data_IF_546997724503
#
_entry.id   IF_546997724503
#
_cell.length_a   1.000
_cell.length_b   1.000
_cell.length_c   1.000
_cell.angle_alpha   90.00
_cell.angle_beta   90.00
_cell.angle_gamma   90.00
#
_symmetry.space_group_name_H-M   'P 1'
#
loop_
_entity.id
_entity.type
_entity.pdbx_description
1 polymer ?
#
# COMPACT_ATOMS: atom_id res chain seq x y z
N UNK A 1 -6.56 7.00 18.78
CA UNK A 1 -4.84 7.75 18.44
C UNK A 1 -4.24 7.31 20.09
N UNK A 2 -4.30 7.69 21.09
CA UNK A 2 -3.55 7.22 21.99
C UNK A 2 -3.09 6.30 22.45
N UNK A 3 -3.86 4.89 21.98
CA UNK A 3 -3.65 3.75 22.03
C UNK A 3 -3.32 2.98 20.99
N UNK A 4 -3.41 3.56 19.65
CA UNK A 4 -2.53 2.97 18.79
C UNK A 4 -0.42 3.91 18.78
N UNK A 5 -0.58 5.11 19.17
CA UNK A 5 0.59 5.26 19.76
C UNK A 5 1.30 4.62 20.77
N UNK A 6 0.88 4.38 21.91
CA UNK A 6 1.55 3.48 23.00
C UNK A 6 2.32 2.69 22.38
N UNK A 7 3.73 2.75 22.68
CA UNK A 7 4.86 2.16 22.85
C UNK A 7 4.45 0.37 23.67
N UNK A 8 4.88 -0.10 22.28
CA UNK A 8 4.66 -2.16 23.01
C UNK A 8 5.93 -2.57 23.23
N UNK A 9 6.18 -2.88 24.71
CA UNK A 9 7.64 -3.43 24.34
C UNK A 9 7.95 -4.61 24.22
N UNK A 10 6.60 -4.98 22.85
CA UNK A 10 6.98 -6.79 22.29
C UNK A 10 7.62 -5.92 20.71
N UNK A 11 7.41 -4.76 20.43
CA UNK A 11 8.29 -4.58 19.22
C UNK A 11 8.86 -3.24 19.13
N UNK A 12 10.52 -3.36 19.04
CA UNK A 12 11.17 -2.62 19.12
C UNK A 12 11.32 -1.34 18.09
N UNK A 13 10.27 -1.45 16.99
CA UNK A 13 9.77 -0.22 16.39
C UNK A 13 8.71 0.46 16.66
N UNK A 14 8.36 1.41 16.58
CA UNK A 14 7.75 2.83 16.95
C UNK A 14 6.28 2.64 15.91
N UNK A 15 4.90 2.62 16.28
CA UNK A 15 4.17 3.54 15.36
C UNK A 15 4.64 4.56 14.77
N UNK A 16 4.48 5.15 13.74
CA UNK A 16 5.04 6.28 12.94
C UNK A 16 4.15 6.58 12.11
N UNK A 17 3.92 8.33 12.49
CA UNK A 17 2.78 9.24 12.05
C UNK A 17 3.42 9.87 10.58
N UNK A 18 3.08 9.76 9.49
CA UNK A 18 2.55 9.84 7.99
C UNK A 18 1.97 11.41 8.22
N UNK A 19 2.23 12.10 7.54
CA UNK A 19 1.38 13.29 6.95
C UNK A 19 1.21 13.46 5.62
N UNK A 20 0.58 13.33 4.96
CA UNK A 20 0.34 13.41 3.27
C UNK A 20 -0.70 14.44 2.93
N UNK A 21 -0.88 14.99 1.95
CA UNK A 21 -1.98 15.88 0.74
C UNK A 21 -2.09 14.69 0.41
N UNK A 22 -3.17 13.89 0.92
CA UNK A 22 -3.97 13.24 0.06
C UNK A 22 -5.73 14.26 -0.45
N UNK A 23 -5.42 14.17 -1.98
CA UNK A 23 -6.89 14.65 -2.41
C UNK A 23 -7.74 13.09 -2.43
N UNK A 24 -9.19 13.23 -1.86
CA UNK A 24 -9.68 12.04 -2.03
C UNK A 24 -11.04 12.60 -2.66
N UNK A 25 -10.74 11.65 -3.86
CA UNK A 25 -11.97 11.63 -4.49
C UNK A 25 -13.07 10.88 -4.58
N UNK A 26 -13.83 10.63 -4.15
CA UNK A 26 -14.91 9.62 -3.94
C UNK A 26 -15.88 9.62 -4.78
N UNK A 27 -15.73 8.58 -5.49
CA UNK A 27 -16.22 8.16 -6.81
C UNK A 27 -17.19 7.40 -6.63
N UNK A 28 -18.53 7.86 -7.00
CA UNK A 28 -19.73 7.89 -6.99
C UNK A 28 -20.33 7.21 -8.22
N UNK A 29 -20.19 5.80 -8.37
CA UNK A 29 -20.79 4.72 -9.39
C UNK A 29 -21.98 5.22 -9.83
N UNK A 30 -22.97 6.01 -9.41
CA UNK A 30 -24.17 6.21 -10.85
C UNK A 30 -23.67 7.83 -11.09
N UNK A 31 -23.39 8.46 -11.52
CA UNK A 31 -23.24 9.67 -12.78
C UNK A 31 -24.52 10.12 -12.50
N UNK A 32 -25.09 11.01 -12.13
CA UNK A 32 -26.63 11.14 -12.69
C UNK A 32 -26.18 12.52 -13.39
N UNK A 33 -27.20 13.16 -14.31
CA UNK A 33 -27.12 14.65 -13.91
C UNK A 33 -27.50 15.85 -12.96
N UNK A 34 -26.33 15.98 -12.30
CA UNK A 34 -26.43 16.77 -11.17
C UNK A 34 -25.35 16.16 -9.64
N UNK A 35 -25.51 14.89 -10.17
CA UNK A 35 -23.74 14.53 -8.73
C UNK A 35 -22.29 14.83 -9.40
N UNK A 36 -22.21 16.15 -9.04
CA UNK A 36 -20.84 15.57 -9.51
C UNK A 36 -20.05 15.13 -8.17
N UNK A 37 -18.40 14.71 -8.77
CA UNK A 37 -17.84 13.94 -7.73
C UNK A 37 -16.68 15.17 -7.35
N UNK A 38 -16.96 15.33 -5.27
CA UNK A 38 -16.23 16.05 -4.94
C UNK A 38 -14.86 15.70 -4.68
N UNK A 39 -14.01 16.08 -4.87
CA UNK A 39 -12.34 16.06 -4.48
C UNK A 39 -12.64 16.86 -3.15
N UNK A 40 -12.53 15.98 -2.24
CA UNK A 40 -11.93 15.94 -1.00
C UNK A 40 -10.58 16.23 -0.45
N UNK A 41 -10.56 18.05 -0.60
CA UNK A 41 -8.74 18.18 -0.50
C UNK A 41 -8.50 18.61 1.05
N UNK A 42 -7.37 17.75 1.67
CA UNK A 42 -7.22 17.92 2.90
C UNK A 42 -6.13 17.21 2.71
N UNK A 43 -5.35 17.58 4.55
CA UNK A 43 -3.86 17.26 4.76
C UNK A 43 -4.30 16.26 6.36
N UNK A 44 -4.09 15.03 5.41
CA UNK A 44 -4.20 14.06 6.49
C UNK A 44 -3.35 12.97 6.96
N UNK A 45 -3.63 12.43 7.93
CA UNK A 45 -2.53 12.13 8.85
C UNK A 45 -3.04 10.72 8.74
N UNK A 46 -1.75 9.60 8.41
CA UNK A 46 -2.01 8.06 8.95
C UNK A 46 -1.09 7.55 9.79
N UNK A 47 -1.22 6.71 10.73
CA UNK A 47 -0.52 6.10 11.97
C UNK A 47 -0.23 4.85 11.16
N UNK A 48 1.07 3.79 10.62
CA UNK A 48 1.31 3.05 10.41
C UNK A 48 2.04 2.07 11.49
N UNK A 49 1.45 0.96 11.94
CA UNK A 49 1.62 -0.10 12.70
C UNK A 49 2.41 -1.23 11.98
N UNK A 50 3.99 -1.65 12.55
CA UNK A 50 4.72 -2.40 12.18
C UNK A 50 4.02 -3.61 12.41
N UNK A 51 3.95 -4.58 11.45
CA UNK A 51 3.57 -6.11 11.59
C UNK A 51 4.43 -6.54 12.21
N UNK A 52 3.92 -7.07 13.09
CA UNK A 52 4.92 -7.68 14.43
C UNK A 52 5.61 -9.22 14.02
N UNK A 53 4.62 -10.11 13.16
CA UNK A 53 4.77 -10.91 12.11
C UNK A 53 6.26 -11.25 11.68
N UNK A 54 6.19 -9.74 10.55
CA UNK A 54 7.16 -9.12 9.86
C UNK A 54 8.71 -8.90 10.70
N UNK A 55 8.28 -8.10 11.66
CA UNK A 55 9.66 -7.33 12.98
C UNK A 55 10.20 -9.09 13.34
N UNK A 56 9.55 -9.71 13.86
CA UNK A 56 10.19 -11.04 13.84
C UNK A 56 10.81 -11.84 13.18
N UNK A 57 10.79 -11.64 12.37
CA UNK A 57 11.42 -11.75 11.11
C UNK A 57 13.42 -11.75 11.09
N UNK A 58 13.26 -10.64 11.11
CA UNK A 58 13.95 -9.23 11.51
C UNK A 58 15.24 -9.78 12.85
N UNK A 59 16.78 -9.41 12.26
CA UNK A 59 17.81 -9.89 13.16
C UNK A 59 17.79 -8.17 13.98
N UNK A 60 17.44 -8.44 15.68
CA UNK A 60 17.01 -7.68 16.76
C UNK A 60 18.76 -6.82 16.96
N UNK A 61 19.45 -7.33 16.44
CA UNK A 61 20.90 -6.60 16.62
C UNK A 61 21.09 -5.81 15.71
N UNK A 62 20.25 -5.39 14.28
CA UNK A 62 20.31 -4.46 13.15
C UNK A 62 18.82 -3.28 13.57
N UNK A 63 18.40 -3.44 13.85
CA UNK A 63 16.73 -2.98 14.56
C UNK A 63 17.47 -1.45 15.64
N UNK A 64 18.56 -1.14 15.77
CA UNK A 64 19.56 -0.58 16.85
C UNK A 64 19.66 0.84 16.12
N UNK A 65 19.50 1.88 17.17
CA UNK A 65 19.63 3.36 16.49
C UNK A 65 21.04 3.70 15.86
N UNK A 66 21.97 2.72 17.08
CA UNK A 66 23.35 2.74 16.19
C UNK A 66 23.58 2.06 14.77
N UNK A 67 23.20 0.75 14.14
CA UNK A 67 23.21 0.10 13.20
C UNK A 67 22.44 1.33 11.99
N UNK A 68 21.55 2.26 12.51
CA UNK A 68 20.76 3.15 11.48
C UNK A 68 21.80 4.01 11.37
N UNK A 69 22.77 4.74 12.46
CA UNK A 69 23.03 5.79 12.30
C UNK A 69 24.46 5.72 11.62
N UNK A 70 25.42 4.74 12.33
CA UNK A 70 26.48 4.36 11.34
C UNK A 70 26.39 4.30 9.83
N UNK A 71 25.44 3.59 8.57
CA UNK A 71 25.60 4.00 7.64
C UNK A 71 26.01 5.33 7.62
N UNK A 72 24.53 6.06 7.76
CA UNK A 72 24.32 7.59 7.92
C UNK A 72 25.88 8.65 7.68
N UNK A 73 26.74 8.03 8.85
CA UNK A 73 28.00 8.79 9.11
C UNK A 73 29.15 8.24 8.03
N UNK A 74 28.55 7.57 7.29
CA UNK A 74 29.82 7.25 6.27
C UNK A 74 29.47 7.29 4.86
N UNK A 75 28.08 8.49 4.97
CA UNK A 75 27.07 8.54 3.67
C UNK A 75 27.57 9.45 2.53
N UNK A 76 28.72 10.59 3.27
CA UNK A 76 29.53 11.56 3.02
C UNK A 76 31.10 10.64 1.74
N UNK A 77 31.51 9.54 2.16
CA UNK A 77 32.19 8.62 1.06
C UNK A 77 31.83 7.30 0.37
N UNK A 78 29.98 7.62 0.20
CA UNK A 78 29.81 6.80 -0.70
C UNK A 78 29.22 7.06 -1.74
N UNK A 79 30.05 6.57 -2.90
CA UNK A 79 30.11 6.76 -4.32
C UNK A 79 28.95 6.22 -4.81
N UNK A 80 27.42 6.62 -5.11
CA UNK A 80 26.17 6.15 -5.30
C UNK A 80 26.64 5.51 -6.47
N UNK A 81 26.10 4.36 -6.86
CA UNK A 81 26.55 4.07 -8.10
C UNK A 81 25.13 3.47 -8.85
N UNK A 82 24.91 3.55 -10.35
CA UNK A 82 23.07 3.32 -10.78
C UNK A 82 23.02 1.75 -10.51
N UNK A 83 23.74 0.80 -11.03
CA UNK A 83 23.88 -0.77 -10.27
C UNK A 83 23.47 -1.04 -8.54
N UNK A 84 23.44 -0.36 -7.88
CA UNK A 84 22.82 -0.66 -6.27
C UNK A 84 21.38 -0.81 -6.44
N UNK A 85 21.08 0.11 -7.28
CA UNK A 85 19.36 -0.05 -7.73
C UNK A 85 18.82 -0.57 -8.97
N UNK A 86 19.87 -1.44 -9.34
CA UNK A 86 19.43 -2.16 -10.99
C UNK A 86 19.61 -3.62 -10.15
N UNK A 87 18.14 -4.30 -10.66
CA UNK A 87 18.04 -5.83 -10.71
C UNK A 87 19.10 -6.58 -11.30
N UNK A 88 19.57 -7.42 -10.57
CA UNK A 88 21.13 -8.08 -10.67
C UNK A 88 20.40 -9.15 -12.06
N UNK A 89 21.19 -9.67 -12.62
CA UNK A 89 21.16 -10.35 -13.63
C UNK A 89 20.02 -11.53 -13.37
N UNK A 90 19.54 -12.30 -12.33
CA UNK A 90 19.07 -13.29 -11.96
C UNK A 90 17.90 -12.77 -11.57
N UNK A 91 17.51 -11.56 -11.00
CA UNK A 91 16.36 -11.09 -10.69
C UNK A 91 15.89 -10.53 -12.19
N UNK A 92 16.53 -10.04 -12.95
CA UNK A 92 16.32 -9.85 -14.28
C UNK A 92 15.42 -10.77 -15.21
N UNK A 93 15.95 -12.12 -15.16
CA UNK A 93 15.55 -13.25 -15.30
C UNK A 93 14.06 -14.08 -14.61
N UNK A 94 14.44 -13.73 -13.66
CA UNK A 94 13.16 -14.11 -12.86
C UNK A 94 11.90 -13.11 -13.15
N UNK A 95 12.26 -12.18 -13.14
CA UNK A 95 10.68 -10.88 -13.68
C UNK A 95 10.13 -11.18 -15.22
N UNK A 96 11.99 -11.54 -16.36
CA UNK A 96 11.07 -12.06 -17.45
C UNK A 96 10.46 -13.14 -17.24
N UNK A 97 10.39 -13.94 -17.01
CA UNK A 97 9.93 -15.81 -16.87
C UNK A 97 8.75 -14.82 -15.71
N UNK A 98 8.72 -14.22 -14.64
CA UNK A 98 6.96 -14.22 -14.53
C UNK A 98 6.27 -13.45 -15.94
N UNK A 99 7.06 -12.27 -16.11
CA UNK A 99 5.74 -11.71 -17.38
C UNK A 99 5.85 -12.65 -18.14
N UNK A 100 6.78 -13.17 -18.85
CA UNK A 100 6.34 -14.39 -19.76
C UNK A 100 5.05 -15.22 -18.92
N UNK A 101 5.45 -15.93 -18.18
CA UNK A 101 3.75 -16.70 -17.62
C UNK A 101 2.21 -16.19 -17.49
N UNK A 102 2.98 -14.88 -17.07
CA UNK A 102 1.65 -14.11 -16.60
C UNK A 102 0.64 -14.08 -18.33
N UNK A 103 1.80 -13.94 -19.25
CA UNK A 103 1.05 -13.16 -20.48
C UNK A 103 0.56 -14.68 -21.12
N UNK A 104 1.66 -16.25 -20.96
CA UNK A 104 1.10 -16.99 -21.36
C UNK A 104 -0.63 -17.72 -21.26
N UNK A 105 -0.12 -17.24 -19.68
CA UNK A 105 -1.97 -17.65 -19.19
C UNK A 105 -3.06 -16.90 -19.32
N UNK A 106 -2.85 -15.52 -19.62
CA UNK A 106 -3.94 -14.73 -20.29
C UNK A 106 -3.99 -15.26 -22.01
N UNK A 107 -2.86 -15.18 -22.50
CA UNK A 107 -2.91 -15.83 -23.92
C UNK A 107 -3.58 -17.24 -24.27
N UNK A 108 -3.27 -17.91 -23.03
CA UNK A 108 -4.01 -19.44 -23.50
C UNK A 108 -5.37 -19.64 -23.02
N UNK A 109 -6.07 -18.85 -21.84
CA UNK A 109 -6.84 -18.45 -21.76
C UNK A 109 -8.07 -17.99 -22.78
N UNK A 110 -7.71 -17.20 -23.75
CA UNK A 110 -8.75 -15.79 -24.43
C UNK A 110 -8.29 -15.86 -26.09
N UNK A 111 -7.10 -16.35 -26.14
CA UNK A 111 -6.56 -15.68 -27.54
C UNK A 111 -5.76 -17.28 -28.24
N UNK A 112 -5.24 -18.00 -27.45
CA UNK A 112 -4.74 -18.78 -28.52
C UNK A 112 -4.12 -20.16 -28.49
N UNK A 113 -4.53 -21.77 -28.51
CA UNK A 113 -3.56 -22.80 -27.97
C UNK A 113 -2.25 -22.66 -28.69
N UNK A 114 -1.35 -22.88 -27.79
CA UNK A 114 0.15 -23.64 -28.91
C UNK A 114 -0.01 -24.66 -29.54
N UNK A 115 0.65 -24.15 -30.36
CA UNK A 115 0.97 -25.34 -31.19
C UNK A 115 1.31 -26.74 -30.73
N UNK A 116 2.33 -26.59 -29.97
CA UNK A 116 3.18 -27.88 -28.85
C UNK A 116 3.19 -27.29 -27.31
N UNK A 117 2.33 -27.78 -26.71
CA UNK A 117 2.14 -27.95 -25.52
C UNK A 117 2.93 -28.54 -24.39
N UNK A 118 4.81 -28.67 -24.80
CA UNK A 118 5.59 -29.55 -24.52
C UNK A 118 6.82 -29.12 -24.53
N UNK A 119 6.60 -27.59 -25.22
CA UNK A 119 7.40 -26.71 -25.42
C UNK A 119 7.15 -25.58 -24.95
N UNK A 120 5.72 -25.28 -24.79
CA UNK A 120 4.70 -23.79 -24.41
C UNK A 120 5.32 -23.43 -22.85
N UNK A 121 5.40 -22.03 -23.16
CA UNK A 121 5.68 -20.83 -22.10
C UNK A 121 5.02 -21.59 -20.47
N UNK A 122 5.32 -21.55 -19.41
CA UNK A 122 4.85 -22.07 -18.69
C UNK A 122 3.82 -20.79 -18.22
N UNK A 123 2.64 -21.47 -18.18
CA UNK A 123 1.27 -20.11 -17.12
C UNK A 123 1.51 -19.99 -15.73
N UNK A 124 2.22 -21.19 -14.86
CA UNK A 124 2.31 -20.26 -13.55
C UNK A 124 4.03 -19.94 -13.73
N UNK A 125 4.07 -18.84 -12.86
CA UNK A 125 5.25 -17.99 -13.10
C UNK A 125 6.43 -18.52 -11.64
N UNK A 126 7.50 -18.58 -11.93
CA UNK A 126 8.58 -19.31 -10.76
C UNK A 126 8.24 -18.60 -9.39
N UNK A 127 8.70 -19.30 -8.64
CA UNK A 127 8.21 -19.04 -7.35
C UNK A 127 9.31 -17.65 -7.07
N UNK A 128 8.71 -16.56 -6.37
CA UNK A 128 8.99 -15.33 -6.07
C UNK A 128 8.86 -15.41 -4.61
N UNK A 129 9.86 -14.74 -4.04
CA UNK A 129 9.66 -14.26 -2.26
C UNK A 129 8.31 -13.52 -2.34
N UNK A 130 7.09 -14.13 -1.59
CA UNK A 130 5.92 -13.67 -1.91
C UNK A 130 6.01 -12.70 -0.88
N UNK A 131 5.87 -11.29 -0.71
CA UNK A 131 5.41 -10.63 0.51
C UNK A 131 3.60 -10.75 0.81
N UNK A 132 4.01 -11.21 1.82
CA UNK A 132 2.47 -11.05 2.94
C UNK A 132 1.76 -10.59 2.30
N UNK A 133 0.59 -11.02 2.08
CA UNK A 133 -0.65 -10.01 1.53
C UNK A 133 -1.82 -9.69 2.58
N UNK A 134 -0.96 -9.51 4.21
CA UNK A 134 -1.77 -9.23 5.25
C UNK A 134 -2.22 -8.07 5.10
N UNK A 135 -3.69 -7.34 5.20
CA UNK A 135 -4.32 -6.04 5.17
C UNK A 135 -2.87 -5.12 6.37
N UNK A 136 -2.48 -4.26 6.09
CA UNK A 136 -1.63 -3.42 6.70
C UNK A 136 -2.71 -2.62 7.93
N UNK A 137 -2.39 -2.39 9.66
CA UNK A 137 -2.81 -1.88 10.27
C UNK A 137 -3.05 -0.12 10.25
N UNK A 138 -3.76 0.43 9.34
CA UNK A 138 -3.43 1.60 9.47
C UNK A 138 -4.78 2.55 10.09
N UNK A 139 -4.12 3.17 10.70
CA UNK A 139 -5.05 4.23 11.81
C UNK A 139 -5.45 5.26 10.65
N UNK A 140 -6.81 6.27 9.91
CA UNK A 140 -6.11 7.78 9.79
C UNK A 140 -6.83 8.62 10.71
N UNK A 141 -6.21 9.95 10.21
CA UNK A 141 -6.28 11.11 10.90
C UNK A 141 -6.63 12.04 9.66
N UNK A 142 -7.55 12.70 10.39
CA UNK A 142 -7.97 14.33 9.60
C UNK A 142 -7.38 15.37 9.77
N UNK A 143 -6.57 16.33 9.44
CA UNK A 143 -5.71 16.92 10.23
C UNK A 143 -6.36 18.13 9.42
N UNK A 144 -6.36 18.72 8.41
CA UNK A 144 -6.80 20.02 7.93
C UNK A 144 -7.73 19.26 6.39
N UNK A 145 -9.15 20.50 6.57
CA UNK A 145 -9.87 20.21 5.72
C UNK A 145 -9.89 21.55 4.91
N UNK A 146 -9.11 21.71 3.67
CA UNK A 146 -9.04 22.70 2.49
C UNK A 146 -10.96 23.04 2.04
N UNK A 147 -12.01 23.67 2.66
CA UNK A 147 -12.67 24.06 1.65
C UNK A 147 -11.98 25.26 0.40
N UNK A 148 -12.46 25.44 -0.73
CA UNK A 148 -12.65 26.01 -1.59
C UNK A 148 -13.28 27.23 -1.01
N UNK A 149 -12.80 28.56 -1.31
CA UNK A 149 -13.89 29.37 -0.47
C UNK A 149 -15.20 29.22 -1.58
N UNK A 150 -16.08 29.20 -1.32
CA UNK A 150 -17.65 28.90 -1.77
C UNK A 150 -18.46 27.78 -1.11
N UNK A 151 -18.66 27.15 -0.55
CA UNK A 151 -19.55 26.20 0.18
C UNK A 151 -19.58 26.46 1.42
N UNK A 152 -20.69 26.73 1.79
CA UNK A 152 -20.69 27.71 3.03
C UNK A 152 -21.97 26.33 3.94
N UNK A 153 -21.94 25.19 3.55
CA UNK A 153 -22.99 24.04 4.21
C UNK A 153 -22.45 24.21 5.82
N UNK A 154 -23.48 23.63 6.50
CA UNK A 154 -23.46 23.74 7.97
C UNK A 154 -22.65 22.52 8.48
N UNK A 155 -21.52 22.61 9.11
CA UNK A 155 -20.44 21.57 10.13
C UNK A 155 -21.24 20.97 11.17
N UNK A 156 -22.88 21.28 11.40
CA UNK A 156 -23.09 20.31 12.32
C UNK A 156 -24.47 19.55 11.49
N UNK A 157 -24.71 18.92 10.47
CA UNK A 157 -25.54 18.27 9.80
C UNK A 157 -24.52 16.71 9.21
N UNK A 158 -23.18 17.13 9.34
CA UNK A 158 -22.03 16.57 8.25
C UNK A 158 -21.51 15.66 9.81
N UNK A 159 -21.73 15.79 10.78
CA UNK A 159 -21.02 15.08 12.37
C UNK A 159 -21.88 13.98 12.36
N UNK A 160 -23.68 14.10 11.80
CA UNK A 160 -24.56 12.91 11.98
C UNK A 160 -24.09 11.45 10.94
N UNK A 161 -23.86 11.83 9.58
CA UNK A 161 -23.54 10.31 9.04
C UNK A 161 -21.92 9.95 8.69
N UNK A 162 -20.99 10.42 8.73
CA UNK A 162 -19.75 10.21 8.96
C UNK A 162 -19.16 10.05 9.82
N UNK A 163 -19.29 8.91 10.61
CA UNK A 163 -18.61 7.91 11.70
C UNK A 163 -17.48 7.18 10.53
N UNK A 164 -16.14 7.86 10.66
CA UNK A 164 -15.18 6.87 10.20
C UNK A 164 -15.21 5.72 10.46
N UNK A 165 -15.77 4.83 10.98
CA UNK A 165 -16.27 3.57 11.37
C UNK A 165 -17.06 2.73 10.09
N UNK A 166 -18.05 3.64 9.45
CA UNK A 166 -18.84 3.29 8.18
C UNK A 166 -18.04 3.12 7.06
N UNK A 167 -17.35 3.64 6.67
CA UNK A 167 -16.49 4.05 5.43
C UNK A 167 -15.71 2.46 4.79
N UNK A 168 -14.59 2.91 5.71
CA UNK A 168 -13.86 1.25 6.08
C UNK A 168 -14.74 0.01 5.72
N UNK A 169 -16.23 -0.22 6.81
CA UNK A 169 -16.88 -1.66 6.72
C UNK A 169 -17.62 -1.23 5.12
N UNK A 170 -17.67 -0.61 4.55
CA UNK A 170 -18.18 -0.51 3.29
C UNK A 170 -17.69 -1.17 2.37
N UNK A 171 -15.95 -0.73 2.03
CA UNK A 171 -15.22 -0.74 1.76
C UNK A 171 -14.59 -2.38 1.83
N UNK A 172 -14.36 -2.81 2.73
CA UNK A 172 -14.79 -4.54 3.29
C UNK A 172 -15.71 -5.27 2.53
N UNK A 173 -16.89 -5.09 2.68
CA UNK A 173 -18.60 -5.92 2.04
C UNK A 173 -18.22 -5.57 0.76
N UNK A 174 -17.35 -4.49 0.48
CA UNK A 174 -17.20 -4.65 -1.44
C UNK A 174 -16.21 -5.53 -2.10
N UNK A 175 -14.93 -5.67 -0.66
CA UNK A 175 -13.57 -6.45 -1.31
C UNK A 175 -14.30 -8.01 -0.91
N UNK A 176 -15.19 -8.22 0.36
CA UNK A 176 -15.81 -9.73 0.31
C UNK A 176 -16.47 -10.05 -0.76
N UNK A 177 -16.94 -9.21 -1.42
CA UNK A 177 -17.70 -9.59 -2.88
C UNK A 177 -17.54 -9.63 -3.80
N UNK A 178 -15.92 -9.02 -4.19
CA UNK A 178 -15.36 -9.64 -5.45
C UNK A 178 -14.75 -10.83 -5.14
N UNK A 179 -14.23 -11.71 -4.35
CA UNK A 179 -13.32 -12.76 -4.10
C UNK A 179 -14.84 -14.02 -4.07
N UNK A 180 -15.46 -14.26 -4.89
CA UNK A 180 -15.75 -15.44 -5.64
C UNK A 180 -15.32 -15.55 -7.24
#
# INVERSE_FOLDING_TARGET
MKQAMKTNYICPIAPTLCIDNVDIEPKVHDLSVGNHSHTYRGTWGYIHLPDLDSVKTLDSYELTLSAYQDPIHNLDFLVIEPRMFLLTAKEVESNVAVWKSQIAKVLMNYQAEPANITKATPTKPPPLEQISRKKPEIHMLKLMVWHSYGDQTDETSLRREHSTRGWWECEQKNNSRMGK
#
